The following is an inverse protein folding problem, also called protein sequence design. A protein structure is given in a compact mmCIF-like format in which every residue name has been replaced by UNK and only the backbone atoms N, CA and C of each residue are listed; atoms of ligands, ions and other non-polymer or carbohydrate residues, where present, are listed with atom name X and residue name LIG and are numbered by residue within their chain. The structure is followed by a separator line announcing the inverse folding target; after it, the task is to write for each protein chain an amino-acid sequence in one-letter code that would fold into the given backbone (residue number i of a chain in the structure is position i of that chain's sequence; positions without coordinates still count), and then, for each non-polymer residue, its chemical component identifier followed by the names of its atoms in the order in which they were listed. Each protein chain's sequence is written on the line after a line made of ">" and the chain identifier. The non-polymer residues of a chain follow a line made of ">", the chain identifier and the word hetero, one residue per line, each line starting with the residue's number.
data_IF_329396935733
#
_entry.id   IF_329396935733
#
_cell.length_a   1.000
_cell.length_b   1.000
_cell.length_c   1.000
_cell.angle_alpha   90.00
_cell.angle_beta   90.00
_cell.angle_gamma   90.00
#
_symmetry.space_group_name_H-M   'P 1'
#
loop_
_entity.id
_entity.type
_entity.pdbx_description
1 polymer ?
#
# COMPACT_ATOMS: atom_id res chain seq x y z
N UNK A 1 21.72 -61.80 -32.60
CA UNK A 1 22.13 -60.44 -31.98
C UNK A 1 20.64 -61.03 -30.92
N UNK A 2 21.35 -61.12 -29.36
CA UNK A 2 20.31 -61.28 -28.18
C UNK A 2 20.45 -60.00 -28.02
N UNK A 3 19.40 -59.86 -27.55
CA UNK A 3 18.52 -58.80 -27.05
C UNK A 3 18.43 -59.19 -25.45
N UNK A 4 19.24 -58.16 -24.83
CA UNK A 4 19.27 -58.43 -23.04
C UNK A 4 17.72 -58.21 -22.42
N UNK A 5 17.02 -58.76 -21.44
CA UNK A 5 16.20 -58.87 -20.69
C UNK A 5 16.44 -57.49 -19.12
N UNK A 6 16.29 -56.65 -19.29
CA UNK A 6 16.54 -56.01 -18.01
C UNK A 6 15.38 -56.44 -17.00
N UNK A 7 16.22 -56.56 -15.38
CA UNK A 7 15.68 -57.23 -14.55
C UNK A 7 15.20 -56.10 -13.24
N UNK A 8 14.06 -56.30 -13.18
CA UNK A 8 13.09 -55.68 -12.51
C UNK A 8 13.81 -55.94 -10.61
N UNK A 9 14.25 -55.18 -9.99
CA UNK A 9 14.39 -55.31 -8.65
C UNK A 9 13.57 -54.09 -8.02
N UNK A 10 12.61 -54.78 -6.74
CA UNK A 10 11.84 -54.25 -6.09
C UNK A 10 12.38 -53.65 -4.52
N UNK A 11 12.04 -52.23 -4.61
CA UNK A 11 11.69 -51.79 -3.32
C UNK A 11 11.54 -50.24 -3.53
N UNK A 12 10.87 -49.85 -2.06
CA UNK A 12 10.19 -49.50 -1.06
C UNK A 12 8.98 -48.87 -0.88
N UNK A 13 8.18 -49.48 -0.62
CA UNK A 13 6.82 -48.83 0.16
C UNK A 13 7.21 -48.38 1.21
N UNK A 14 7.02 -46.98 1.14
CA UNK A 14 7.34 -46.12 2.61
C UNK A 14 5.78 -45.32 3.26
N UNK A 15 4.74 -45.99 3.90
CA UNK A 15 3.85 -45.49 4.39
C UNK A 15 3.96 -44.81 5.81
N UNK A 16 3.11 -43.35 5.10
CA UNK A 16 3.15 -42.09 6.55
C UNK A 16 1.58 -42.04 6.92
N UNK A 17 1.85 -42.41 8.24
CA UNK A 17 0.74 -42.48 8.82
C UNK A 17 0.35 -40.95 9.28
N UNK A 18 -1.49 -41.02 9.21
CA UNK A 18 -1.96 -39.66 9.84
C UNK A 18 -2.12 -39.99 11.02
N UNK A 19 -1.20 -39.65 12.04
CA UNK A 19 -1.83 -39.51 13.63
C UNK A 19 -2.23 -38.02 13.81
N UNK A 20 -4.00 -37.58 13.71
CA UNK A 20 -4.23 -36.60 14.83
C UNK A 20 -4.21 -37.57 15.96
N UNK A 21 -3.89 -36.17 16.93
CA UNK A 21 -4.00 -36.34 18.42
C UNK A 21 -3.51 -35.12 19.07
N UNK A 22 -4.48 -34.00 19.55
CA UNK A 22 -4.19 -33.36 20.62
C UNK A 22 -3.59 -33.38 21.49
N UNK A 23 -3.04 -31.46 21.94
CA UNK A 23 -2.60 -31.30 23.37
C UNK A 23 -1.50 -32.08 23.91
N UNK A 24 -0.45 -31.08 24.00
CA UNK A 24 0.16 -30.39 25.17
C UNK A 24 0.81 -29.13 24.98
N UNK A 25 0.51 -28.43 26.13
CA UNK A 25 0.53 -26.54 26.75
C UNK A 25 2.04 -27.03 27.17
N UNK A 26 3.11 -26.46 26.61
CA UNK A 26 3.86 -25.62 27.47
C UNK A 26 4.31 -24.24 27.01
N UNK A 27 3.96 -23.19 27.36
CA UNK A 27 4.13 -21.75 27.58
C UNK A 27 5.70 -21.94 27.39
N UNK A 28 6.29 -21.31 26.48
CA UNK A 28 7.95 -20.76 26.78
C UNK A 28 7.61 -19.25 25.93
N UNK A 29 7.84 -18.34 27.42
CA UNK A 29 7.75 -16.79 26.77
C UNK A 29 9.23 -16.28 26.36
N UNK A 30 8.82 -16.10 24.60
CA UNK A 30 9.08 -14.91 24.13
C UNK A 30 8.64 -14.98 22.55
N UNK A 31 8.04 -14.23 22.54
CA UNK A 31 8.11 -13.15 21.62
C UNK A 31 6.50 -11.87 22.21
N UNK A 32 6.52 -11.13 23.25
CA UNK A 32 5.86 -9.88 23.32
C UNK A 32 6.84 -9.62 23.03
N UNK A 33 6.96 -9.15 21.61
CA UNK A 33 7.36 -7.74 20.78
C UNK A 33 5.70 -7.76 19.65
N UNK A 34 4.87 -7.05 20.75
CA UNK A 34 3.96 -6.37 20.60
C UNK A 34 4.54 -5.24 19.83
N UNK A 35 4.80 -5.16 18.32
CA UNK A 35 5.24 -3.67 18.30
C UNK A 35 4.23 -2.78 18.03
N UNK A 36 3.60 -2.04 18.45
CA UNK A 36 2.47 -0.70 18.48
C UNK A 36 2.83 -0.37 16.87
N UNK A 37 1.52 -0.03 16.62
CA UNK A 37 1.38 0.72 15.56
C UNK A 37 1.56 -0.75 14.36
N UNK A 38 -0.30 -0.57 13.79
CA UNK A 38 -1.12 0.26 13.36
C UNK A 38 -2.51 0.04 14.32
N UNK A 39 -3.14 1.30 14.31
CA UNK A 39 -4.66 1.46 15.01
C UNK A 39 -5.50 1.29 13.73
N UNK A 40 -4.78 1.03 11.95
CA UNK A 40 -5.62 1.42 11.55
C UNK A 40 -6.42 0.37 10.46
N UNK A 41 -7.48 0.23 10.13
CA UNK A 41 -8.25 -1.13 9.57
C UNK A 41 -7.84 -1.43 8.33
N UNK A 42 -7.71 -0.14 7.66
CA UNK A 42 -7.16 -0.21 6.26
C UNK A 42 -5.89 -1.03 6.22
N UNK A 43 -4.78 -1.11 7.16
CA UNK A 43 -3.33 -1.90 6.95
C UNK A 43 -3.13 -2.69 8.10
N UNK A 44 -2.78 -3.98 7.24
CA UNK A 44 -2.85 -4.76 8.44
C UNK A 44 -1.12 -5.74 8.29
N UNK A 45 -0.66 -6.03 8.86
CA UNK A 45 0.97 -6.96 8.81
C UNK A 45 0.67 -8.10 8.97
N UNK A 46 0.89 -8.76 7.86
CA UNK A 46 0.56 -9.73 7.67
C UNK A 46 1.24 -10.83 7.98
N UNK A 47 2.99 -11.07 7.82
CA UNK A 47 4.14 -11.38 8.09
C UNK A 47 5.10 -10.81 8.00
N UNK A 48 5.47 -11.12 9.26
CA UNK A 48 7.18 -10.33 9.38
C UNK A 48 8.04 -11.19 9.98
N UNK A 49 9.23 -11.37 8.99
CA UNK A 49 10.39 -12.14 9.49
C UNK A 49 11.65 -11.59 9.38
N UNK A 50 13.03 -12.01 9.05
CA UNK A 50 14.32 -11.11 9.64
C UNK A 50 14.59 -10.74 8.14
N UNK A 51 13.93 -11.22 6.79
CA UNK A 51 14.35 -10.67 5.58
C UNK A 51 13.13 -10.32 4.87
N UNK A 52 11.64 -10.15 5.27
CA UNK A 52 10.20 -9.88 4.62
C UNK A 52 9.34 -9.35 5.63
N UNK A 53 9.02 -8.41 5.21
CA UNK A 53 7.40 -7.54 5.75
C UNK A 53 6.48 -7.67 4.43
N UNK A 54 5.53 -8.32 4.79
CA UNK A 54 4.15 -8.66 3.95
C UNK A 54 3.29 -7.51 4.95
N UNK A 55 2.75 -6.47 4.33
CA UNK A 55 1.74 -5.61 4.37
C UNK A 55 0.43 -5.59 3.18
N UNK A 56 -0.80 -5.72 3.34
CA UNK A 56 -1.81 -5.67 3.22
C UNK A 56 -2.40 -4.17 3.57
N UNK A 57 -2.97 -3.78 2.26
CA UNK A 57 -3.90 -2.47 2.33
C UNK A 57 -4.99 -2.75 1.49
N UNK A 58 -6.16 -2.48 2.61
CA UNK A 58 -7.15 -2.12 2.41
C UNK A 58 -7.93 -1.01 1.82
N UNK A 59 -8.45 -0.53 0.37
CA UNK A 59 -9.29 0.76 1.02
C UNK A 59 -10.21 1.18 1.63
N UNK A 60 -9.90 2.28 2.16
CA UNK A 60 -11.07 2.88 3.03
C UNK A 60 -12.56 2.92 2.32
N UNK A 61 -13.83 2.77 2.55
CA UNK A 61 -14.61 3.50 1.91
C UNK A 61 -14.43 4.47 0.99
N UNK A 62 -14.23 5.10 -0.02
CA UNK A 62 -14.23 6.35 -0.77
C UNK A 62 -15.56 7.12 -0.65
N UNK A 63 -14.73 8.58 -0.27
CA UNK A 63 -16.06 9.86 -0.38
C UNK A 63 -16.04 10.64 -1.52
N UNK A 64 -16.60 10.86 -2.36
CA UNK A 64 -16.41 11.60 -3.75
C UNK A 64 -17.04 12.61 -3.80
N UNK A 65 -16.55 13.89 -3.09
CA UNK A 65 -17.64 15.25 -2.70
C UNK A 65 -18.01 15.42 -4.49
N UNK A 66 -19.11 16.30 -4.11
CA UNK A 66 -19.78 16.62 -5.23
C UNK A 66 -18.94 17.83 -5.67
N UNK A 67 -18.72 18.14 -7.36
CA UNK A 67 -18.25 18.80 -7.99
C UNK A 67 -18.06 20.24 -7.66
N UNK A 68 -17.58 21.05 -7.61
CA UNK A 68 -16.87 22.63 -7.49
C UNK A 68 -17.48 23.22 -8.71
N UNK A 69 -17.69 24.32 -8.27
CA UNK A 69 -17.81 25.62 -9.61
C UNK A 69 -17.62 24.96 -10.77
N UNK A 70 -16.27 24.38 -11.02
CA UNK A 70 -15.24 23.87 -11.95
C UNK A 70 -15.75 22.69 -12.79
N UNK A 71 -16.70 21.93 -11.96
CA UNK A 71 -16.28 20.66 -12.28
C UNK A 71 -15.67 19.89 -11.39
N UNK A 72 -14.70 20.33 -10.57
CA UNK A 72 -13.69 18.81 -9.96
C UNK A 72 -14.13 18.44 -8.47
N UNK A 73 -14.21 17.33 -8.67
CA UNK A 73 -14.53 16.58 -7.66
C UNK A 73 -12.83 16.58 -6.58
N UNK A 74 -13.11 16.23 -5.35
CA UNK A 74 -12.74 16.17 -4.59
C UNK A 74 -12.78 14.36 -3.96
N UNK A 75 -11.95 14.08 -3.47
CA UNK A 75 -11.79 12.35 -2.98
C UNK A 75 -10.89 12.37 -1.52
N UNK A 76 -11.85 11.44 -0.88
CA UNK A 76 -11.33 11.22 0.37
C UNK A 76 -11.61 10.52 0.92
N UNK A 77 -10.61 9.52 2.17
CA UNK A 77 -10.96 8.57 2.78
C UNK A 77 -10.03 8.26 3.84
N UNK A 78 -10.77 7.95 4.95
CA UNK A 78 -10.24 7.55 6.35
C UNK A 78 -9.40 7.55 6.34
N UNK A 79 -7.87 8.19 6.69
CA UNK A 79 -6.65 7.86 6.96
C UNK A 79 -5.25 7.74 5.83
N UNK A 80 -5.73 8.39 4.76
CA UNK A 80 -5.81 8.81 3.34
C UNK A 80 -5.55 10.58 3.02
N UNK A 81 -4.33 11.23 2.75
CA UNK A 81 -3.72 12.41 2.34
C UNK A 81 -3.94 12.70 1.06
N UNK A 82 -3.59 13.68 0.85
CA UNK A 82 -3.31 14.14 -0.24
C UNK A 82 -1.56 14.34 -0.72
N UNK A 83 -1.12 13.56 -1.36
CA UNK A 83 0.24 14.32 -0.77
C UNK A 83 1.14 14.53 -2.45
N UNK A 84 0.32 15.01 -3.36
CA UNK A 84 0.58 15.17 -5.09
C UNK A 84 1.16 16.19 -4.72
N UNK A 85 1.87 16.85 -5.80
CA UNK A 85 2.80 18.24 -5.85
C UNK A 85 1.49 19.81 -6.08
N UNK A 86 1.44 20.22 -5.73
CA UNK A 86 0.45 21.71 -5.88
C UNK A 86 0.39 21.81 -7.35
N UNK A 87 -1.21 21.91 -7.72
CA UNK A 87 -1.41 22.06 -9.10
C UNK A 87 -1.93 20.61 -9.91
N UNK A 88 -1.35 19.51 -9.09
CA UNK A 88 -1.49 18.22 -10.22
C UNK A 88 -2.67 17.56 -9.55
N UNK A 89 -2.82 16.52 -10.20
CA UNK A 89 -4.40 15.94 -9.64
C UNK A 89 -4.46 14.98 -8.01
N UNK A 90 -4.95 15.59 -7.08
CA UNK A 90 -5.30 15.39 -5.96
C UNK A 90 -5.26 13.99 -5.63
N UNK A 91 -4.67 12.89 -5.88
CA UNK A 91 -4.77 11.52 -5.41
C UNK A 91 -4.33 11.07 -3.82
N UNK A 92 -5.27 10.28 -3.55
CA UNK A 92 -5.18 9.75 -2.58
C UNK A 92 -3.60 9.31 -1.80
N UNK A 93 -2.78 8.97 -1.18
CA UNK A 93 -1.69 8.00 -0.72
C UNK A 93 -2.32 7.83 0.86
N UNK A 94 -1.49 6.69 1.12
CA UNK A 94 -1.20 5.68 2.38
C UNK A 94 -0.09 5.99 2.69
N UNK A 95 0.77 6.57 3.46
CA UNK A 95 2.05 6.31 4.37
C UNK A 95 1.86 5.92 5.45
N UNK A 96 3.29 4.58 5.94
CA UNK A 96 3.63 4.39 7.16
C UNK A 96 5.12 4.09 7.45
N UNK A 97 5.44 4.32 8.58
CA UNK A 97 6.94 4.09 8.63
C UNK A 97 7.04 2.14 9.19
N UNK A 98 8.43 1.84 8.07
CA UNK A 98 8.84 0.26 8.37
C UNK A 98 10.18 0.28 9.28
N UNK A 99 10.37 0.04 10.27
CA UNK A 99 11.57 -0.45 10.35
C UNK A 99 12.48 -1.41 9.34
N UNK A 100 13.67 -0.47 8.82
CA UNK A 100 13.99 -1.64 7.91
C UNK A 100 16.08 -1.53 9.17
N UNK A 101 16.61 -2.65 8.98
CA UNK A 101 17.48 -2.86 9.19
C UNK A 101 18.62 -2.05 8.73
N UNK A 102 20.08 -1.36 9.27
CA UNK A 102 20.99 -0.68 9.22
C UNK A 102 21.44 -1.65 7.64
N UNK A 103 22.27 -1.25 6.55
CA UNK A 103 22.66 -1.72 5.60
C UNK A 103 21.77 -2.79 5.21
N UNK A 104 20.57 -2.45 4.97
CA UNK A 104 19.82 -4.01 4.14
C UNK A 104 19.46 -3.41 3.06
N UNK A 105 19.38 -3.63 1.80
CA UNK A 105 18.81 -3.33 0.59
C UNK A 105 17.65 -3.37 0.69
N UNK A 106 16.24 -2.80 0.39
CA UNK A 106 14.91 -2.84 0.13
C UNK A 106 14.41 -3.23 -1.25
N UNK A 107 13.87 -4.23 -1.42
CA UNK A 107 13.19 -4.20 -2.64
C UNK A 107 11.69 -4.35 -2.29
N UNK A 108 10.87 -4.12 -3.18
CA UNK A 108 9.02 -3.45 -2.61
C UNK A 108 8.55 -4.46 -4.30
N UNK A 109 8.00 -5.24 -3.70
CA UNK A 109 6.70 -6.06 -4.74
C UNK A 109 5.37 -5.91 -4.14
N UNK A 110 4.70 -5.84 -5.22
CA UNK A 110 3.24 -5.16 -4.69
C UNK A 110 2.30 -6.13 -5.86
N UNK A 111 2.06 -6.95 -5.26
CA UNK A 111 0.53 -7.29 -5.60
C UNK A 111 -0.75 -7.03 -5.37
N UNK A 112 -1.67 -6.96 -6.48
CA UNK A 112 -2.87 -6.22 -6.25
C UNK A 112 -3.88 -7.40 -6.34
N UNK A 113 -4.39 -7.46 -5.39
CA UNK A 113 -5.51 -8.31 -5.42
C UNK A 113 -7.09 -7.78 -6.01
N UNK A 114 -7.46 -7.06 -5.89
CA UNK A 114 -8.63 -6.23 -6.32
C UNK A 114 -8.20 -4.92 -7.33
N UNK A 115 -8.92 -4.50 -8.56
CA UNK A 115 -9.08 -3.20 -8.70
C UNK A 115 -10.02 -2.80 -9.37
N UNK A 116 -10.45 -1.35 -8.90
CA UNK A 116 -11.66 -1.01 -9.74
C UNK A 116 -11.77 0.45 -10.66
N UNK A 117 -12.18 0.43 -11.34
CA UNK A 117 -12.03 1.63 -12.44
C UNK A 117 -13.18 2.45 -12.12
N UNK A 118 -13.08 3.62 -11.61
CA UNK A 118 -14.05 4.70 -11.48
C UNK A 118 -13.53 6.01 -12.80
N UNK A 119 -14.89 5.91 -13.56
CA UNK A 119 -14.81 6.74 -15.03
C UNK A 119 -15.95 8.08 -14.63
N UNK A 120 -15.38 8.96 -15.19
CA UNK A 120 -16.72 10.06 -15.92
C UNK A 120 -16.70 11.57 -14.45
N UNK A 121 -15.24 11.02 -13.80
CA UNK A 121 -14.80 12.45 -13.18
C UNK A 121 -13.26 13.34 -13.17
N UNK A 122 -13.38 14.41 -12.95
CA UNK A 122 -12.29 15.21 -13.03
C UNK A 122 -11.86 15.98 -11.72
N UNK A 123 -10.66 14.93 -10.92
CA UNK A 123 -9.96 15.55 -9.91
C UNK A 123 -9.55 16.40 -9.56
N UNK A 124 -9.70 17.38 -8.14
CA UNK A 124 -9.42 18.70 -8.05
C UNK A 124 -7.59 19.04 -8.14
N UNK A 125 -7.17 19.96 -8.37
CA UNK A 125 -5.83 20.19 -8.48
C UNK A 125 -5.15 19.81 -6.87
N UNK A 126 -4.14 19.52 -6.59
CA UNK A 126 -3.82 19.20 -5.14
C UNK A 126 -3.16 20.34 -4.68
N UNK A 127 -3.67 21.29 -3.35
CA UNK A 127 -3.95 22.28 -2.80
C UNK A 127 -2.03 22.62 -2.85
N UNK A 128 -1.49 23.75 -3.33
CA UNK A 128 -0.24 24.49 -2.86
C UNK A 128 -0.11 25.51 -1.36
N UNK A 129 0.35 25.04 -0.72
CA UNK A 129 0.51 26.03 0.48
C UNK A 129 1.41 27.13 0.13
N UNK A 130 0.74 28.38 0.52
CA UNK A 130 1.08 29.86 0.25
C UNK A 130 1.11 30.33 1.62
N UNK A 131 2.25 30.99 2.07
CA UNK A 131 2.16 32.03 2.83
C UNK A 131 1.51 33.38 2.22
N UNK A 132 0.33 34.08 2.86
CA UNK A 132 -0.09 35.52 2.32
C UNK A 132 -0.50 36.08 4.31
N UNK A 133 0.04 37.31 3.65
CA UNK A 133 0.09 38.42 4.74
C UNK A 133 -1.80 38.90 4.67
N UNK A 134 -2.11 38.58 5.95
CA UNK A 134 -3.47 39.02 6.43
C UNK A 134 -3.77 40.89 6.20
N UNK A 135 -4.76 40.85 6.27
CA UNK A 135 -5.17 42.87 6.45
C UNK A 135 -4.48 43.11 8.35
N UNK A 136 -3.63 42.47 8.80
CA UNK A 136 -3.07 42.72 10.38
C UNK A 136 -2.00 42.52 10.02
N UNK A 137 -1.02 42.20 9.06
CA UNK A 137 0.35 41.84 9.10
C UNK A 137 0.92 40.75 9.34
N UNK A 138 -0.28 39.62 9.74
CA UNK A 138 0.31 38.68 9.97
C UNK A 138 0.14 37.54 8.96
N UNK A 139 1.43 36.94 9.09
CA UNK A 139 1.61 36.18 8.28
C UNK A 139 0.74 34.34 8.52
N UNK A 140 -0.18 34.15 7.77
CA UNK A 140 -0.91 32.81 7.58
C UNK A 140 -0.77 31.98 6.61
N UNK A 141 -0.84 30.66 6.67
CA UNK A 141 -0.94 29.81 5.89
C UNK A 141 -2.65 29.71 4.69
N UNK A 142 -2.16 29.82 3.85
CA UNK A 142 -3.46 29.26 3.08
C UNK A 142 -2.91 27.95 2.09
N UNK A 143 -4.31 27.72 1.24
CA UNK A 143 -4.21 26.67 0.49
C UNK A 143 -4.61 27.29 -0.94
N UNK A 144 -3.79 27.31 -1.70
CA UNK A 144 -4.25 27.78 -3.28
C UNK A 144 -4.43 26.40 -3.87
N UNK A 145 -5.84 26.52 -5.01
CA UNK A 145 -5.76 25.41 -5.60
C UNK A 145 -5.91 25.91 -7.54
N UNK A 146 -4.35 25.89 -7.62
CA UNK A 146 -4.00 26.37 -9.39
C UNK A 146 -3.62 25.28 -9.68
N UNK A 147 -4.38 24.64 -11.05
CA UNK A 147 -4.39 24.18 -12.26
C UNK A 147 -3.26 24.18 -12.88
N UNK A 148 -2.12 22.62 -12.29
CA UNK A 148 -1.44 22.09 -13.60
C UNK A 148 -2.09 22.13 -15.04
N UNK A 149 -1.69 23.01 -15.80
CA UNK A 149 -2.23 22.49 -17.61
C UNK A 149 -1.64 21.23 -18.03
N UNK A 150 -0.29 21.09 -17.76
CA UNK A 150 0.47 19.87 -18.48
C UNK A 150 0.01 18.68 -17.92
N UNK A 151 -0.28 18.69 -17.07
CA UNK A 151 -0.45 17.65 -15.58
C UNK A 151 -2.10 16.68 -16.39
N UNK A 152 -2.97 17.71 -16.62
CA UNK A 152 -4.20 17.33 -16.83
C UNK A 152 -4.27 17.09 -18.55
N UNK A 153 -3.19 18.00 -19.41
CA UNK A 153 -3.19 17.25 -20.78
C UNK A 153 -2.40 15.45 -21.07
N UNK A 154 -1.91 15.29 -19.84
CA UNK A 154 -1.43 13.97 -20.17
C UNK A 154 -2.56 12.40 -20.34
N UNK A 155 -2.26 12.10 -20.90
CA UNK A 155 -3.27 11.09 -21.55
C UNK A 155 -2.85 9.62 -20.58
N UNK A 156 -2.39 9.93 -19.55
CA UNK A 156 -2.00 8.36 -18.80
C UNK A 156 -2.14 8.46 -17.24
N UNK A 157 -1.86 7.25 -16.43
CA UNK A 157 -2.24 7.30 -15.26
C UNK A 157 -1.15 8.10 -14.48
N UNK A 158 -1.67 9.24 -13.84
CA UNK A 158 -0.93 9.95 -12.94
C UNK A 158 0.07 9.24 -11.69
N UNK A 159 0.95 9.72 -11.38
CA UNK A 159 2.37 9.18 -10.75
C UNK A 159 2.59 7.44 -11.02
N UNK A 160 1.95 7.22 -12.03
CA UNK A 160 1.98 5.89 -12.58
C UNK A 160 3.29 4.37 -11.90
N UNK A 161 3.05 4.40 -10.42
CA UNK A 161 3.44 3.65 -9.23
C UNK A 161 2.11 3.54 -8.65
N UNK A 162 2.07 2.26 -8.09
CA UNK A 162 0.69 1.98 -6.50
C UNK A 162 1.48 2.21 -5.25
N UNK A 163 3.06 2.21 -5.46
CA UNK A 163 3.64 1.80 -4.04
C UNK A 163 4.77 2.03 -4.35
N UNK A 164 5.22 3.09 -3.52
CA UNK A 164 7.27 3.47 -3.16
C UNK A 164 7.11 3.84 -1.89
N UNK A 165 8.92 3.25 -1.92
CA UNK A 165 9.71 3.55 -0.55
C UNK A 165 10.45 4.47 -0.89
N UNK A 166 10.07 5.68 -0.13
CA UNK A 166 11.05 6.50 0.25
C UNK A 166 11.67 6.72 1.82
N UNK A 167 12.75 7.44 1.57
CA UNK A 167 14.22 7.48 2.76
C UNK A 167 14.02 9.00 3.17
#
# INVERSE_FOLDING_TARGET
>A
MPCKRPIMKHAKRTSYYFLSGLLTMLLGAASAYAHHGIADPSVALQREISSETVISFSLPPLNINPPDTDGYHQLAAEGLSVASPGGFPGVLIKSFLLQIPADSEVTMSVIIEQQETIRNFLLSPAPTPVMQENERSELTLKQIFEKNKDAYAQESLYQGRVAEVAY
#
